data_IF_334792178571
#
_entry.id   IF_334792178571
#
_cell.length_a   1.000
_cell.length_b   1.000
_cell.length_c   1.000
_cell.angle_alpha   90.00
_cell.angle_beta   90.00
_cell.angle_gamma   90.00
#
_symmetry.space_group_name_H-M   'P 1'
#
loop_
_entity.id
_entity.type
_entity.pdbx_description
1 polymer ?
#
# COMPACT_ATOMS: atom_id res chain seq x y z
N UNK A 1 6.37 -72.75 -44.53
CA UNK A 1 6.65 -71.86 -43.78
C UNK A 1 6.75 -70.57 -44.12
N UNK A 2 5.47 -70.11 -43.59
CA UNK A 2 5.22 -68.35 -43.74
C UNK A 2 4.11 -67.93 -43.66
N UNK A 3 3.57 -66.99 -42.17
CA UNK A 3 2.33 -66.35 -41.96
C UNK A 3 2.18 -65.02 -41.94
N UNK A 4 1.67 -64.24 -42.83
CA UNK A 4 1.13 -62.69 -43.08
C UNK A 4 -0.15 -62.79 -42.57
N UNK A 5 -0.63 -62.64 -42.05
CA UNK A 5 -1.42 -61.97 -40.75
C UNK A 5 -2.01 -60.81 -41.47
N UNK A 6 -3.07 -60.38 -41.39
CA UNK A 6 -4.16 -59.42 -41.51
C UNK A 6 -3.73 -58.18 -41.09
N UNK A 7 -3.72 -56.69 -41.95
CA UNK A 7 -3.48 -55.81 -41.41
C UNK A 7 -4.97 -55.00 -40.99
N UNK A 8 -4.59 -55.09 -39.42
CA UNK A 8 -5.89 -54.10 -38.43
C UNK A 8 -5.21 -52.82 -38.84
N UNK A 9 -6.15 -52.16 -39.67
CA UNK A 9 -6.07 -50.82 -39.32
C UNK A 9 -6.47 -50.10 -37.97
N UNK A 10 -4.80 -49.75 -36.99
CA UNK A 10 -5.23 -48.83 -35.76
C UNK A 10 -5.60 -47.70 -36.01
N UNK A 11 -6.80 -47.21 -35.64
CA UNK A 11 -7.60 -45.66 -35.38
C UNK A 11 -6.56 -45.33 -34.18
N UNK A 12 -5.24 -44.34 -34.70
CA UNK A 12 -4.81 -43.89 -33.15
C UNK A 12 -5.71 -42.47 -32.92
N UNK A 13 -6.82 -42.70 -32.29
CA UNK A 13 -7.01 -41.55 -31.41
C UNK A 13 -6.20 -41.02 -30.78
N UNK A 14 -5.79 -40.21 -31.33
CA UNK A 14 -4.93 -38.45 -30.37
C UNK A 14 -6.16 -37.77 -29.63
N UNK A 15 -5.98 -38.42 -28.36
CA UNK A 15 -6.33 -37.38 -27.15
C UNK A 15 -5.50 -36.21 -26.94
N UNK A 16 -5.96 -35.51 -27.49
CA UNK A 16 -5.49 -33.83 -27.74
C UNK A 16 -5.78 -33.89 -25.72
N UNK A 17 -4.89 -33.71 -25.39
CA UNK A 17 -4.68 -33.46 -23.58
C UNK A 17 -5.09 -32.18 -23.69
N UNK A 18 -5.55 -31.65 -23.78
CA UNK A 18 -5.52 -29.84 -23.32
C UNK A 18 -5.37 -29.64 -21.98
N UNK A 19 -3.66 -29.75 -21.84
CA UNK A 19 -3.35 -28.74 -20.77
C UNK A 19 -4.51 -28.22 -20.15
N UNK A 20 -4.65 -27.73 -19.00
CA UNK A 20 -5.27 -26.81 -18.63
C UNK A 20 -3.88 -25.64 -18.71
N UNK A 21 -5.23 -24.48 -19.30
CA UNK A 21 -4.25 -23.76 -19.56
C UNK A 21 -4.36 -23.22 -18.05
N UNK A 22 -3.20 -23.09 -17.23
CA UNK A 22 -3.06 -21.88 -16.22
C UNK A 22 -3.33 -20.69 -16.64
N UNK A 23 -4.82 -20.22 -16.29
CA UNK A 23 -4.46 -19.03 -16.12
C UNK A 23 -3.53 -18.22 -15.88
N UNK A 24 -2.53 -17.77 -16.37
CA UNK A 24 -1.69 -16.77 -16.31
C UNK A 24 -2.57 -15.25 -15.54
N UNK A 25 -2.86 -15.58 -14.23
CA UNK A 25 -3.75 -14.24 -13.90
C UNK A 25 -2.54 -13.49 -13.80
N UNK A 26 -2.43 -12.39 -15.00
CA UNK A 26 -1.84 -11.34 -15.05
C UNK A 26 -2.18 -10.15 -13.90
N UNK A 27 -1.99 -10.78 -12.79
CA UNK A 27 -2.15 -9.36 -11.25
C UNK A 27 -1.42 -8.24 -11.91
N UNK A 28 -2.16 -7.52 -13.19
CA UNK A 28 -1.57 -5.90 -13.26
C UNK A 28 -2.67 -5.04 -12.94
N UNK A 29 -2.67 -4.96 -11.49
CA UNK A 29 -3.61 -3.78 -11.40
C UNK A 29 -3.06 -3.22 -9.94
N UNK A 30 -2.27 -2.36 -9.34
CA UNK A 30 -1.67 -1.66 -8.50
C UNK A 30 -0.32 -1.68 -8.58
N UNK A 31 0.00 -0.38 -9.67
CA UNK A 31 1.40 -0.99 -10.16
C UNK A 31 2.71 -1.54 -9.55
N UNK A 32 3.04 -2.40 -10.22
CA UNK A 32 4.96 -3.12 -10.14
C UNK A 32 5.29 -3.21 -9.14
N UNK A 33 4.56 -3.15 -7.70
CA UNK A 33 4.98 -3.10 -6.80
C UNK A 33 5.75 -4.21 -6.55
N UNK A 34 6.98 -4.26 -5.85
CA UNK A 34 7.96 -5.46 -5.21
C UNK A 34 8.10 -5.20 -3.80
N UNK A 35 7.71 -5.91 -2.77
CA UNK A 35 8.75 -6.16 -1.87
C UNK A 35 9.94 -7.13 -1.68
N UNK A 36 10.68 -7.24 -1.15
CA UNK A 36 12.42 -7.68 -1.11
C UNK A 36 13.03 -7.81 0.50
N UNK A 37 11.80 -9.30 1.04
CA UNK A 37 12.53 -9.98 1.95
C UNK A 37 14.10 -10.00 2.47
N UNK A 38 15.05 -10.02 3.49
CA UNK A 38 16.41 -10.30 3.71
C UNK A 38 16.33 -10.83 5.24
N UNK A 39 17.45 -12.32 4.90
CA UNK A 39 17.86 -12.97 5.97
C UNK A 39 18.59 -12.54 6.94
N UNK A 40 18.85 -11.11 7.39
CA UNK A 40 19.46 -10.17 8.20
C UNK A 40 18.78 -9.59 8.15
N UNK A 41 19.25 -8.49 9.82
CA UNK A 41 18.67 -6.92 9.62
C UNK A 41 19.35 -6.12 8.60
N UNK A 42 18.88 -4.87 8.39
CA UNK A 42 19.49 -3.81 7.83
C UNK A 42 19.47 -4.17 6.30
N UNK A 43 18.85 -4.52 5.66
CA UNK A 43 18.67 -5.52 4.34
C UNK A 43 19.77 -6.19 3.80
N UNK A 44 20.30 -7.07 4.51
CA UNK A 44 21.79 -7.60 4.39
C UNK A 44 21.48 -9.09 4.50
N UNK A 45 21.90 -10.11 4.06
CA UNK A 45 22.02 -11.78 3.74
C UNK A 45 21.35 -11.78 2.61
N UNK A 46 21.21 -13.41 1.97
CA UNK A 46 20.18 -13.76 1.40
C UNK A 46 18.76 -13.04 1.31
N UNK A 47 17.98 -12.40 0.41
CA UNK A 47 17.06 -11.79 -0.16
C UNK A 47 16.22 -12.88 -1.27
N UNK A 48 14.92 -12.30 -1.13
CA UNK A 48 13.76 -12.81 -1.91
C UNK A 48 13.05 -11.20 -2.29
N UNK A 49 13.15 -11.73 -3.38
CA UNK A 49 12.26 -10.31 -4.17
C UNK A 49 10.83 -11.27 -4.17
N UNK A 50 9.67 -10.56 -4.23
CA UNK A 50 8.32 -10.78 -4.21
C UNK A 50 7.59 -9.74 -5.08
N UNK A 51 7.22 -10.04 -6.06
CA UNK A 51 6.01 -9.47 -7.12
C UNK A 51 4.47 -9.77 -6.76
N UNK A 52 3.98 -10.72 -6.45
CA UNK A 52 2.98 -11.71 -6.11
C UNK A 52 2.62 -12.40 -4.87
N UNK A 53 1.94 -12.62 -4.89
CA UNK A 53 1.02 -13.56 -3.59
C UNK A 53 2.04 -14.76 -3.12
N UNK A 54 2.89 -14.93 -1.90
CA UNK A 54 3.27 -16.07 -1.78
C UNK A 54 2.57 -16.99 -0.71
N UNK A 55 1.88 -17.80 -0.69
CA UNK A 55 1.51 -18.81 0.04
C UNK A 55 2.20 -19.42 1.20
N UNK A 56 3.46 -19.31 1.27
CA UNK A 56 4.03 -20.14 2.05
C UNK A 56 5.34 -20.32 1.63
N UNK A 57 6.76 -19.73 1.90
CA UNK A 57 7.82 -19.53 1.58
C UNK A 57 8.91 -20.75 2.19
N UNK A 58 8.63 -21.51 2.75
CA UNK A 58 9.31 -22.79 2.75
C UNK A 58 9.40 -23.10 0.66
N UNK A 59 8.63 -22.78 0.13
CA UNK A 59 9.35 -23.24 -1.47
C UNK A 59 10.32 -22.25 -2.39
N UNK A 60 10.48 -20.87 -1.62
CA UNK A 60 11.72 -20.54 -1.86
C UNK A 60 12.69 -20.61 -0.82
N UNK A 61 12.67 -21.75 -0.21
CA UNK A 61 13.87 -21.99 0.80
C UNK A 61 14.02 -20.31 2.06
N UNK A 62 13.06 -19.67 2.51
CA UNK A 62 13.04 -18.48 2.86
C UNK A 62 12.18 -18.40 4.37
N UNK A 63 11.10 -19.39 4.34
CA UNK A 63 10.17 -19.69 5.96
C UNK A 63 11.04 -19.22 6.93
N UNK A 64 10.51 -18.15 7.95
CA UNK A 64 11.04 -17.53 9.28
C UNK A 64 12.18 -17.41 9.28
N UNK A 65 13.32 -16.83 8.17
CA UNK A 65 14.32 -16.17 7.96
C UNK A 65 13.83 -14.52 7.83
N UNK A 66 12.99 -14.15 7.50
CA UNK A 66 13.16 -12.58 7.12
C UNK A 66 13.39 -11.84 8.82
N UNK A 67 14.67 -11.15 8.33
CA UNK A 67 14.83 -10.32 9.69
C UNK A 67 14.64 -9.07 9.41
N UNK A 68 14.49 -8.38 7.81
CA UNK A 68 14.37 -6.69 7.07
C UNK A 68 13.88 -7.42 5.64
N UNK A 69 12.81 -6.21 5.40
CA UNK A 69 12.30 -5.46 4.14
C UNK A 69 11.84 -4.75 3.73
N UNK A 70 12.46 -4.52 2.09
CA UNK A 70 12.03 -3.63 1.71
C UNK A 70 11.02 -3.15 0.85
N UNK A 71 9.74 -2.16 0.67
CA UNK A 71 8.93 -2.41 -0.21
C UNK A 71 9.15 -1.18 -1.57
N UNK A 72 9.58 -1.58 -2.93
CA UNK A 72 9.46 -0.80 -3.61
C UNK A 72 8.35 0.04 -4.42
N UNK A 73 7.06 -0.84 -3.75
CA UNK A 73 5.74 0.04 -4.15
C UNK A 73 4.81 -1.11 -3.95
N UNK A 74 3.93 -0.37 -3.70
CA UNK A 74 2.34 -1.15 -3.46
C UNK A 74 2.05 -1.06 -1.68
N UNK A 75 1.31 -1.68 -1.01
CA UNK A 75 1.56 -2.42 0.60
C UNK A 75 1.54 -4.14 0.34
N UNK A 76 2.16 -4.34 1.57
CA UNK A 76 2.13 -5.88 1.49
C UNK A 76 1.88 -6.42 2.74
N UNK A 77 1.04 -7.34 3.09
CA UNK A 77 0.64 -8.22 3.80
C UNK A 77 1.72 -9.34 4.59
N UNK A 78 2.51 -9.47 5.47
CA UNK A 78 3.08 -10.31 5.58
C UNK A 78 2.60 -11.21 7.11
N UNK A 79 2.72 -12.67 6.95
CA UNK A 79 1.89 -12.78 8.41
C UNK A 79 2.64 -14.07 8.44
N UNK A 80 2.47 -14.72 10.19
CA UNK A 80 3.33 -15.48 10.42
C UNK A 80 2.97 -17.13 10.35
N UNK A 81 1.98 -17.07 10.00
CA UNK A 81 1.52 -18.18 9.60
C UNK A 81 1.12 -18.71 7.77
N UNK A 82 0.93 -19.73 7.35
CA UNK A 82 0.95 -20.05 5.60
C UNK A 82 -0.50 -19.30 5.41
N UNK A 83 -0.88 -18.84 4.50
CA UNK A 83 -1.89 -19.16 3.70
C UNK A 83 -2.50 -17.42 4.38
N UNK A 84 -2.03 -16.17 5.00
CA UNK A 84 -2.27 -15.10 4.75
C UNK A 84 -3.16 -15.49 6.42
N UNK A 85 -2.44 -16.20 6.93
CA UNK A 85 -3.38 -16.65 8.71
C UNK A 85 -2.40 -16.22 9.59
N UNK A 86 -2.69 -16.01 10.81
CA UNK A 86 -2.03 -15.27 11.83
C UNK A 86 -2.27 -14.46 12.53
N UNK A 87 -1.26 -13.46 13.11
CA UNK A 87 -0.77 -12.23 13.28
C UNK A 87 -0.35 -11.99 11.50
N UNK A 88 -0.87 -11.14 10.74
CA UNK A 88 -0.44 -10.14 9.92
C UNK A 88 -0.16 -9.27 10.22
N UNK A 89 1.35 -8.30 9.64
CA UNK A 89 1.07 -6.69 9.80
C UNK A 89 0.80 -5.87 7.72
N UNK A 90 0.43 -4.58 7.84
CA UNK A 90 0.83 -4.83 6.42
C UNK A 90 1.98 -3.50 6.60
N UNK A 91 3.23 -3.82 5.66
CA UNK A 91 4.22 -3.04 5.53
C UNK A 91 4.77 -2.21 3.75
N UNK A 92 4.49 -1.12 3.68
CA UNK A 92 4.55 -0.40 2.76
C UNK A 92 5.90 0.29 2.41
N UNK A 93 6.89 0.97 3.30
CA UNK A 93 7.87 1.17 2.74
C UNK A 93 9.47 0.34 3.13
N UNK A 94 10.36 0.26 4.32
CA UNK A 94 11.66 -0.41 4.48
C UNK A 94 11.25 -0.30 6.30
N UNK A 95 11.55 -1.95 6.47
CA UNK A 95 11.71 -2.01 7.86
C UNK A 95 13.09 -2.99 8.14
N UNK A 96 14.33 -1.78 8.28
CA UNK A 96 15.30 -2.69 8.58
C UNK A 96 15.42 -3.52 9.89
N UNK A 97 14.71 -3.76 10.64
CA UNK A 97 14.31 -4.24 11.64
C UNK A 97 12.87 -4.88 11.79
N UNK A 98 12.35 -6.26 11.75
CA UNK A 98 11.22 -6.85 12.03
C UNK A 98 10.85 -6.93 13.67
N UNK A 99 11.71 -6.72 14.90
CA UNK A 99 11.50 -6.95 16.39
C UNK A 99 10.28 -6.10 16.44
N UNK A 100 9.99 -4.91 15.81
CA UNK A 100 9.14 -3.79 16.50
C UNK A 100 7.74 -4.21 16.19
N UNK A 101 7.73 -4.97 14.69
CA UNK A 101 6.23 -5.92 14.34
C UNK A 101 6.28 -7.52 15.04
N UNK A 102 7.22 -7.76 16.11
CA UNK A 102 7.21 -9.39 16.43
C UNK A 102 7.72 -10.21 15.30
N UNK A 103 8.12 -10.17 14.10
CA UNK A 103 7.77 -10.44 12.51
C UNK A 103 9.32 -11.28 12.41
N UNK A 104 10.27 -10.42 13.17
CA UNK A 104 12.38 -11.18 12.72
C UNK A 104 11.77 -12.63 12.96
N UNK A 105 12.03 -13.47 11.93
CA UNK A 105 12.53 -14.77 11.61
C UNK A 105 11.05 -15.06 11.55
N UNK A 106 10.21 -15.09 11.44
CA UNK A 106 8.82 -15.27 11.80
C UNK A 106 7.69 -15.33 10.24
N UNK A 107 8.18 -14.53 9.37
CA UNK A 107 6.92 -14.45 8.36
C UNK A 107 7.06 -15.77 7.69
N UNK A 108 5.98 -16.58 7.43
CA UNK A 108 5.93 -17.48 6.88
C UNK A 108 5.02 -17.32 5.27
N UNK A 109 4.15 -16.23 5.14
CA UNK A 109 3.47 -15.81 3.79
C UNK A 109 3.13 -14.73 3.99
N UNK A 110 3.20 -14.08 2.17
CA UNK A 110 3.20 -12.72 2.31
C UNK A 110 2.62 -12.47 0.70
N UNK A 111 1.51 -11.35 0.58
CA UNK A 111 1.22 -11.08 -0.77
C UNK A 111 1.30 -9.61 -0.77
N UNK A 112 1.13 -8.87 -1.49
CA UNK A 112 0.65 -7.47 -2.22
C UNK A 112 -1.02 -7.39 -1.63
N UNK A 113 -1.04 -5.94 -1.18
CA UNK A 113 -2.94 -5.64 -0.67
C UNK A 113 -3.72 -5.05 -1.84
N UNK A 114 -4.50 -6.12 -2.25
CA UNK A 114 -5.01 -4.99 -3.15
C UNK A 114 -5.90 -4.08 -2.39
N UNK A 115 -6.32 -3.41 -2.68
CA UNK A 115 -6.66 -1.98 -2.43
C UNK A 115 -8.26 -2.48 -3.51
N UNK A 116 -9.26 -3.28 -3.39
CA UNK A 116 -10.62 -3.50 -4.06
C UNK A 116 -10.77 -2.29 -3.84
N UNK A 117 -11.01 -1.11 -4.11
CA UNK A 117 -11.31 0.19 -4.43
C UNK A 117 -12.88 0.13 -4.92
N UNK A 118 -13.74 -0.12 -4.75
CA UNK A 118 -14.97 0.18 -4.79
C UNK A 118 -15.10 1.51 -5.34
N UNK A 119 -15.74 1.53 -7.16
CA UNK A 119 -16.22 2.66 -7.47
C UNK A 119 -16.59 3.53 -6.87
N UNK A 120 -16.70 4.74 -6.09
CA UNK A 120 -17.16 5.99 -5.46
C UNK A 120 -17.97 6.26 -6.68
N UNK A 121 -18.77 5.70 -6.89
CA UNK A 121 -19.93 6.44 -7.51
C UNK A 121 -19.72 8.20 -7.15
N UNK A 122 -19.76 8.78 -8.64
CA UNK A 122 -20.12 10.44 -8.46
C UNK A 122 -21.05 10.37 -8.28
N UNK A 123 -21.82 11.04 -6.93
CA UNK A 123 -23.26 11.23 -6.44
C UNK A 123 -22.90 12.66 -5.92
N UNK A 124 -23.32 13.61 -6.71
CA UNK A 124 -24.17 14.41 -6.49
C UNK A 124 -24.15 15.16 -4.69
N UNK A 125 -23.25 15.38 -4.34
CA UNK A 125 -23.58 16.54 -3.03
C UNK A 125 -22.51 17.46 -2.79
N UNK A 126 -22.65 18.32 -4.32
CA UNK A 126 -22.15 19.97 -3.96
C UNK A 126 -23.19 20.62 -4.75
N UNK A 127 -24.04 20.56 -4.82
CA UNK A 127 -25.30 21.73 -5.68
C UNK A 127 -26.08 22.30 -4.45
N UNK A 128 -25.31 23.23 -3.87
CA UNK A 128 -26.28 24.33 -3.76
C UNK A 128 -25.07 25.51 -3.28
N UNK A 129 -25.57 27.16 -3.60
CA UNK A 129 -24.55 28.01 -3.45
C UNK A 129 -23.96 28.50 -4.63
N UNK A 130 -24.50 28.97 -5.63
CA UNK A 130 -24.35 30.36 -6.29
C UNK A 130 -24.45 30.78 -7.67
N UNK A 131 -25.54 30.38 -8.31
CA UNK A 131 -26.44 30.54 -9.11
C UNK A 131 -26.47 32.23 -9.38
N UNK A 132 -25.48 33.15 -9.70
CA UNK A 132 -25.77 34.30 -10.34
C UNK A 132 -24.29 34.92 -10.51
N UNK A 133 -23.77 34.94 -11.66
CA UNK A 133 -23.40 36.15 -12.60
C UNK A 133 -22.35 35.71 -13.94
N UNK A 134 -23.26 35.89 -15.07
CA UNK A 134 -22.26 36.33 -16.43
C UNK A 134 -21.83 37.78 -16.56
N UNK A 135 -20.64 37.76 -17.03
CA UNK A 135 -19.43 38.84 -17.14
C UNK A 135 -18.95 39.09 -15.74
N UNK A 136 -17.26 38.78 -16.25
CA UNK A 136 -16.26 39.20 -17.09
C UNK A 136 -15.75 39.93 -16.15
N UNK A 137 -14.12 39.88 -16.49
CA UNK A 137 -13.16 40.45 -16.55
C UNK A 137 -12.01 40.36 -14.97
N UNK A 138 -11.26 39.13 -15.56
CA UNK A 138 -9.93 39.46 -14.99
C UNK A 138 -9.76 40.70 -13.51
N UNK A 139 -9.54 40.07 -12.86
CA UNK A 139 -8.54 40.74 -11.81
C UNK A 139 -8.54 39.93 -10.60
N UNK A 140 -7.75 38.67 -10.39
CA UNK A 140 -7.07 38.10 -9.48
C UNK A 140 -5.69 37.22 -9.93
N UNK A 141 -4.59 37.84 -9.98
CA UNK A 141 -3.48 37.45 -9.76
C UNK A 141 -3.37 35.68 -9.47
N UNK A 142 -3.42 34.81 -10.26
CA UNK A 142 -3.08 33.79 -10.26
C UNK A 142 -1.66 33.26 -10.75
N UNK A 143 -0.68 34.17 -9.46
CA UNK A 143 0.43 33.53 -9.44
C UNK A 143 1.10 32.88 -8.32
N UNK A 144 0.42 31.26 -8.49
CA UNK A 144 1.51 30.50 -7.55
C UNK A 144 1.14 28.98 -7.50
N UNK A 145 0.67 27.90 -8.93
CA UNK A 145 0.72 26.93 -9.21
C UNK A 145 1.85 26.06 -10.02
N UNK A 146 2.78 27.09 -9.98
CA UNK A 146 4.16 26.30 -10.31
C UNK A 146 5.39 26.31 -9.99
N UNK A 147 5.46 25.79 -8.59
CA UNK A 147 6.62 25.29 -7.72
C UNK A 147 6.38 24.21 -7.22
N UNK A 148 5.17 23.39 -7.14
CA UNK A 148 5.40 21.76 -6.44
C UNK A 148 5.86 20.82 -7.03
N UNK A 149 6.51 21.39 -8.25
CA UNK A 149 7.13 20.10 -9.32
C UNK A 149 8.86 19.97 -8.82
N UNK A 150 9.45 20.52 -8.57
CA UNK A 150 10.95 20.40 -8.96
C UNK A 150 11.82 20.14 -7.94
N UNK A 151 11.06 19.70 -6.39
CA UNK A 151 12.13 19.30 -5.15
C UNK A 151 11.97 17.13 -4.83
N UNK A 152 10.84 17.77 -4.51
CA UNK A 152 10.44 15.94 -4.80
C UNK A 152 9.69 15.39 -5.64
N UNK A 153 10.05 14.34 -6.47
CA UNK A 153 9.87 14.24 -7.82
C UNK A 153 8.55 13.23 -7.91
N UNK A 154 7.63 12.74 -8.99
CA UNK A 154 6.60 12.51 -8.94
C UNK A 154 5.60 11.17 -8.31
N UNK A 155 6.59 10.96 -7.47
CA UNK A 155 6.16 10.00 -6.38
C UNK A 155 5.04 10.14 -5.72
N UNK A 156 5.31 11.53 -5.43
CA UNK A 156 4.76 12.25 -4.45
C UNK A 156 3.36 12.70 -4.40
N UNK A 157 2.52 12.56 -5.96
CA UNK A 157 1.36 12.93 -6.50
C UNK A 157 0.73 11.79 -6.90
N UNK A 158 1.46 10.77 -6.64
CA UNK A 158 0.53 9.22 -6.54
C UNK A 158 0.62 8.43 -5.17
N UNK A 159 1.14 8.99 -4.30
CA UNK A 159 0.54 8.66 -2.77
C UNK A 159 -0.69 8.70 -2.84
N UNK A 160 -1.53 7.63 -1.93
CA UNK A 160 -2.77 7.60 -1.64
C UNK A 160 -3.05 8.76 0.06
N UNK A 161 -1.91 9.16 0.34
CA UNK A 161 -1.90 10.23 1.58
C UNK A 161 -0.19 10.75 1.62
N UNK A 162 -0.19 12.53 1.62
CA UNK A 162 0.95 12.48 1.68
C UNK A 162 1.23 13.64 3.55
N UNK A 163 2.22 13.54 4.22
CA UNK A 163 2.44 13.91 5.44
C UNK A 163 3.47 15.29 5.29
N UNK A 164 2.85 16.58 5.47
CA UNK A 164 3.81 17.84 5.14
C UNK A 164 4.02 18.21 6.35
N UNK A 165 5.31 18.51 6.69
CA UNK A 165 5.82 19.35 7.85
C UNK A 165 5.33 21.11 8.24
N UNK A 166 4.83 21.64 7.51
CA UNK A 166 4.26 22.64 7.79
C UNK A 166 2.69 22.89 7.13
N UNK A 167 2.11 23.86 8.02
CA UNK A 167 0.75 24.19 7.02
C UNK A 167 0.29 24.47 5.74
N UNK A 168 -0.53 24.22 5.36
CA UNK A 168 -0.50 24.37 3.86
C UNK A 168 0.26 23.71 3.05
N UNK A 169 0.41 22.51 3.23
CA UNK A 169 1.05 21.27 2.08
C UNK A 169 2.39 21.73 2.27
N UNK A 170 3.61 22.19 2.84
CA UNK A 170 4.79 23.02 2.73
C UNK A 170 5.57 22.02 3.72
N UNK A 171 7.10 22.52 3.50
CA UNK A 171 7.86 21.45 4.01
C UNK A 171 8.19 20.13 3.33
N UNK A 172 9.12 19.65 3.72
CA UNK A 172 9.15 18.47 4.20
C UNK A 172 7.87 17.38 3.98
N UNK A 173 8.16 16.53 2.67
CA UNK A 173 6.99 16.07 2.55
C UNK A 173 7.22 14.08 2.53
N UNK A 174 6.19 13.32 2.70
CA UNK A 174 6.66 12.10 3.24
C UNK A 174 5.01 11.72 2.49
N UNK A 175 5.49 10.98 1.17
CA UNK A 175 4.21 10.10 0.97
C UNK A 175 4.23 8.94 1.39
N UNK A 176 2.96 8.31 1.77
CA UNK A 176 2.74 7.23 2.84
C UNK A 176 1.01 6.24 1.90
N UNK A 177 1.44 5.04 1.81
CA UNK A 177 0.84 4.51 0.73
C UNK A 177 0.11 3.09 1.72
N UNK A 178 0.62 3.26 3.55
CA UNK A 178 -0.14 2.27 4.24
C UNK A 178 0.24 2.18 5.60
N UNK A 179 0.08 1.87 5.97
CA UNK A 179 0.32 1.83 7.57
C UNK A 179 1.97 1.71 7.89
N UNK A 180 2.05 3.23 9.11
CA UNK A 180 3.57 3.59 9.74
C UNK A 180 3.34 3.68 11.27
N UNK A 181 3.78 2.36 11.69
CA UNK A 181 3.26 2.50 12.99
C UNK A 181 4.65 3.32 14.21
N UNK A 182 5.45 3.83 13.31
CA UNK A 182 6.62 4.57 13.74
C UNK A 182 6.81 5.98 12.84
N UNK A 183 6.70 6.84 12.89
CA UNK A 183 7.03 8.63 12.03
C UNK A 183 8.44 8.17 12.10
N UNK A 184 9.54 8.18 13.25
CA UNK A 184 10.91 8.27 14.18
C UNK A 184 11.47 7.97 12.97
N UNK A 185 10.86 6.31 12.39
CA UNK A 185 12.07 5.52 11.11
C UNK A 185 12.29 6.72 9.80
N UNK A 186 11.11 7.71 9.91
CA UNK A 186 11.39 8.21 8.63
C UNK A 186 11.60 9.55 8.56
N UNK A 187 11.97 10.05 9.89
CA UNK A 187 12.52 11.60 10.74
C UNK A 187 11.35 12.34 10.63
N UNK A 188 10.01 12.00 10.65
CA UNK A 188 8.72 13.16 10.49
C UNK A 188 8.02 12.76 11.25
N UNK A 189 8.28 12.03 12.62
CA UNK A 189 8.11 12.02 14.25
C UNK A 189 7.42 13.56 14.32
N UNK A 190 6.29 13.51 14.78
CA UNK A 190 6.58 14.82 16.03
C UNK A 190 5.99 16.34 14.99
N UNK A 191 6.24 15.99 13.33
CA UNK A 191 6.27 17.11 12.73
C UNK A 191 4.95 17.30 11.89
N UNK A 192 4.52 16.68 11.69
CA UNK A 192 3.04 16.52 10.56
C UNK A 192 2.05 17.87 11.07
N UNK A 193 2.14 19.20 10.36
CA UNK A 193 0.85 19.91 10.14
C UNK A 193 0.13 20.07 9.68
N UNK A 194 0.08 19.54 8.21
CA UNK A 194 -0.89 19.49 6.85
C UNK A 194 -0.62 18.08 6.49
N UNK A 195 -1.92 17.41 6.16
CA UNK A 195 -2.04 16.05 5.62
C UNK A 195 -2.55 16.09 3.89
N UNK A 196 -2.28 15.97 2.74
CA UNK A 196 -3.30 15.69 1.85
C UNK A 196 -3.65 14.53 1.37
N UNK A 197 -5.01 14.34 1.28
CA UNK A 197 -5.48 12.86 1.09
C UNK A 197 -6.18 12.53 -0.44
N UNK A 198 -5.51 11.77 -1.15
CA UNK A 198 -5.24 11.62 -2.69
C UNK A 198 -6.37 10.30 -2.61
N UNK A 199 -6.82 9.55 -1.71
CA UNK A 199 -7.63 8.56 -1.19
C UNK A 199 -7.90 7.62 -0.14
N UNK A 200 -8.35 7.51 -0.10
CA UNK A 200 -9.00 6.38 1.16
C UNK A 200 -9.35 6.93 2.41
N UNK A 201 -9.39 6.34 3.95
CA UNK A 201 -9.77 7.08 4.80
C UNK A 201 -8.12 6.63 5.53
N UNK A 202 -7.73 7.38 6.65
CA UNK A 202 -6.40 7.71 7.12
C UNK A 202 -6.39 7.64 9.06
N UNK A 203 -6.34 6.58 9.80
CA UNK A 203 -6.29 7.33 10.83
C UNK A 203 -5.37 7.14 11.28
N UNK A 204 -4.65 8.84 12.11
CA UNK A 204 -3.34 9.03 12.39
C UNK A 204 -3.76 9.37 14.18
N UNK A 205 -2.59 8.94 14.85
CA UNK A 205 -2.76 9.01 16.38
C UNK A 205 -0.70 9.20 16.67
N UNK A 206 -1.47 10.13 17.89
CA UNK A 206 -0.55 10.54 18.99
C UNK A 206 0.37 9.70 19.39
N UNK A 207 0.20 8.39 19.19
CA UNK A 207 1.32 7.81 20.19
C UNK A 207 1.22 6.32 18.96
N UNK A 208 3.07 5.68 19.10
CA UNK A 208 3.11 5.22 18.50
C UNK A 208 2.27 3.59 18.11
N UNK A 209 2.27 2.71 17.19
CA UNK A 209 1.61 1.65 17.10
C UNK A 209 0.04 1.69 16.74
N UNK A 210 -0.32 3.58 16.47
CA UNK A 210 -1.77 3.29 16.30
C UNK A 210 -2.62 3.41 17.91
N UNK A 211 -2.20 4.22 18.65
CA UNK A 211 -2.57 4.19 20.17
C UNK A 211 -2.41 5.85 20.31
N UNK A 212 -3.06 5.88 21.54
CA UNK A 212 -3.30 7.34 21.73
C UNK A 212 -4.43 8.27 21.54
N UNK A 213 -4.48 9.15 21.14
CA UNK A 213 -5.43 10.09 20.29
C UNK A 213 -5.04 9.73 19.23
N UNK A 214 -6.46 8.98 18.40
CA UNK A 214 -6.50 9.06 17.14
C UNK A 214 -7.80 9.76 16.34
N UNK A 215 -7.40 10.07 15.05
CA UNK A 215 -8.30 10.62 14.82
C UNK A 215 -8.60 10.12 12.66
N UNK A 216 -9.84 9.77 12.03
CA UNK A 216 -9.87 9.30 11.10
C UNK A 216 -9.96 10.74 10.17
N UNK A 217 -9.28 10.51 9.10
CA UNK A 217 -9.03 11.65 8.06
C UNK A 217 -9.62 11.07 6.79
N UNK A 218 -10.28 11.53 5.93
CA UNK A 218 -11.15 11.34 4.82
C UNK A 218 -11.12 12.47 3.76
N UNK A 219 -10.40 13.21 3.82
CA UNK A 219 -9.82 14.49 2.88
C UNK A 219 -8.64 15.21 3.37
N UNK A 220 -8.30 16.11 2.62
CA UNK A 220 -7.19 16.76 2.66
C UNK A 220 -7.09 17.86 3.81
N UNK A 221 -6.38 18.21 4.98
CA UNK A 221 -6.08 18.81 5.89
C UNK A 221 -5.33 19.99 5.89
N UNK A 222 -5.31 21.32 6.01
CA UNK A 222 -4.16 22.10 5.63
C UNK A 222 -3.86 22.65 7.03
N UNK A 223 -4.52 22.44 8.07
CA UNK A 223 -3.41 22.30 8.85
C UNK A 223 -4.20 21.26 10.07
N UNK A 224 -3.44 20.64 10.61
CA UNK A 224 -3.60 19.82 11.76
C UNK A 224 -4.48 19.79 13.42
N UNK A 225 -4.17 21.35 13.68
CA UNK A 225 -4.45 21.91 14.98
C UNK A 225 -5.77 21.69 14.60
N UNK A 226 -6.75 21.89 13.55
CA UNK A 226 -8.23 21.58 13.90
C UNK A 226 -8.55 20.08 14.62
N UNK A 227 -7.65 19.15 14.59
CA UNK A 227 -7.86 18.19 15.38
C UNK A 227 -6.84 17.69 16.34
N UNK A 228 -6.35 18.80 17.10
CA UNK A 228 -4.99 19.02 18.04
C UNK A 228 -3.94 17.73 17.95
N UNK A 229 -3.46 17.18 16.85
CA UNK A 229 -2.50 16.56 16.46
C UNK A 229 -1.36 17.27 15.30
N UNK A 230 -0.93 18.57 16.11
CA UNK A 230 -0.05 19.38 15.23
C UNK A 230 1.26 19.02 15.84
N UNK A 231 1.79 18.73 14.81
CA UNK A 231 3.53 18.45 15.44
C UNK A 231 3.50 17.04 16.54
N UNK A 232 2.28 16.15 16.39
CA UNK A 232 2.06 15.22 17.65
C UNK A 232 2.00 14.10 16.78
N UNK A 233 1.63 13.77 15.44
CA UNK A 233 1.27 12.60 14.90
C UNK A 233 2.54 11.71 14.74
N UNK A 234 2.68 10.30 15.25
CA UNK A 234 3.74 9.97 15.75
C UNK A 234 3.15 8.17 14.67
N UNK A 235 2.21 7.80 14.49
CA UNK A 235 1.64 6.43 13.39
C UNK A 235 0.69 6.89 12.71
N UNK A 236 0.68 6.40 11.56
CA UNK A 236 -0.61 6.56 10.32
C UNK A 236 -0.97 5.13 10.09
N UNK A 237 -2.19 5.02 10.08
CA UNK A 237 -2.73 3.66 8.80
C UNK A 237 -3.50 4.15 8.13
N UNK A 238 -3.79 3.05 6.73
CA UNK A 238 -5.59 2.80 6.81
C UNK A 238 -6.63 2.83 7.46
N UNK A 239 -7.47 3.42 7.41
CA UNK A 239 -8.65 3.43 8.64
C UNK A 239 -9.42 2.12 7.15
N UNK A 240 -9.62 0.91 8.82
CA UNK A 240 -10.46 -0.15 8.71
C UNK A 240 -11.87 0.35 8.66
N UNK A 241 -12.87 -0.96 7.77
CA UNK A 241 -14.17 -0.16 7.31
C UNK A 241 -15.08 -0.02 8.72
N UNK A 242 -14.50 -0.67 9.93
CA UNK A 242 -15.97 -1.21 11.02
C UNK A 242 -15.65 0.76 11.81
N UNK A 243 -15.04 2.02 11.03
CA UNK A 243 -15.47 2.76 12.39
C UNK A 243 -17.19 3.86 12.01
N UNK A 244 -17.73 2.85 11.72
CA UNK A 244 -19.19 3.59 10.59
C UNK A 244 -20.73 2.82 11.06
N UNK A 245 -20.90 2.40 12.54
CA UNK A 245 -22.02 2.25 13.21
C UNK A 245 -21.89 2.50 14.80
N UNK A 246 -22.11 3.04 15.51
CA UNK A 246 -22.11 3.38 16.86
C UNK A 246 -23.87 4.11 16.79
N UNK A 247 -24.96 3.52 17.08
CA UNK A 247 -26.26 3.73 17.65
C UNK A 247 -26.37 5.33 17.04
#
# INVERSE_FOLDING_TARGET
MAPFKRLGLVLACTTAMAAPAVAEHSFHRGGDGAAIVYAHPDFRGQSLRVTGPITHLNRYRFNDKASSIRVTGGSWEVCVDPNFRGRCEIITYREGQLNDYRLNDKITSIRPVTYRGGRYDRDDRYRDWGRNQRRGDDHYRGGRDHEYGRRHGGYARNAPVVLFQHPGFRGDALPVDGAIPHLNRLRFNDKVSSIAVNGGAWEVCSDPNFRGRCEIITGSVDNTSYYRLNDNITSIRPASRHYGKRW
#
